data_IF_629990686747
#
_entry.id   IF_629990686747
#
_cell.length_a   1.000
_cell.length_b   1.000
_cell.length_c   1.000
_cell.angle_alpha   90.00
_cell.angle_beta   90.00
_cell.angle_gamma   90.00
#
_symmetry.space_group_name_H-M   'P 1'
#
loop_
_entity.id
_entity.type
_entity.pdbx_description
1 polymer ?
#
# COMPACT_ATOMS: atom_id res chain seq x y z
N UNK A 1 2.44 15.84 0.84
CA UNK A 1 2.33 17.30 0.97
C UNK A 1 1.21 17.77 0.79
N UNK A 2 0.51 19.08 1.51
CA UNK A 2 -0.97 19.20 1.57
C UNK A 2 -1.23 20.49 -0.20
N UNK A 3 -2.23 20.45 -0.44
CA UNK A 3 -2.75 20.98 -1.36
C UNK A 3 -2.61 22.55 -1.15
N UNK A 4 -1.90 23.49 -1.94
CA UNK A 4 -2.52 25.14 -1.67
C UNK A 4 -3.45 25.32 -2.55
N UNK A 5 -3.90 24.65 -3.53
CA UNK A 5 -5.16 24.73 -4.19
C UNK A 5 -6.32 23.63 -4.39
N UNK A 6 -7.54 24.25 -5.09
CA UNK A 6 -8.22 23.16 -5.23
C UNK A 6 -9.19 23.37 -6.39
N UNK A 7 -9.23 22.14 -7.21
CA UNK A 7 -10.00 22.19 -8.24
C UNK A 7 -11.52 21.98 -8.02
N UNK A 8 -12.55 22.94 -8.75
CA UNK A 8 -14.27 22.58 -8.74
C UNK A 8 -14.85 22.82 -9.66
N UNK A 9 -15.72 22.18 -9.87
CA UNK A 9 -17.06 22.34 -11.09
C UNK A 9 -17.53 23.84 -11.09
N UNK A 10 -17.42 24.22 -12.14
CA UNK A 10 -17.84 25.83 -12.39
C UNK A 10 -18.62 25.55 -13.82
N UNK A 11 -19.81 26.66 -13.75
CA UNK A 11 -20.65 26.55 -15.31
C UNK A 11 -19.60 27.38 -16.17
N UNK A 12 -18.75 27.49 -16.14
CA UNK A 12 -17.21 27.26 -17.40
C UNK A 12 -16.69 26.96 -17.79
N UNK A 13 -16.49 25.65 -16.55
CA UNK A 13 -15.59 24.14 -17.13
C UNK A 13 -15.42 24.28 -15.60
N UNK A 14 -13.86 23.61 -15.90
CA UNK A 14 -13.17 23.41 -14.68
C UNK A 14 -12.52 24.79 -14.19
N UNK A 15 -12.62 25.17 -12.72
CA UNK A 15 -12.04 26.27 -12.32
C UNK A 15 -10.50 25.79 -10.87
N UNK A 16 -9.57 26.33 -10.60
CA UNK A 16 -8.48 25.92 -9.92
C UNK A 16 -8.74 27.20 -8.87
N UNK A 17 -9.07 27.52 -7.91
CA UNK A 17 -8.60 28.59 -6.86
C UNK A 17 -7.42 27.77 -5.71
N UNK A 18 -6.57 28.92 -6.03
CA UNK A 18 -5.12 28.87 -4.83
C UNK A 18 -6.01 29.33 -3.59
N UNK A 19 -5.70 28.02 -2.72
CA UNK A 19 -6.26 28.77 -1.04
C UNK A 19 -4.40 30.21 -0.42
N UNK A 20 -5.35 30.92 -0.05
CA UNK A 20 -4.37 32.17 0.31
C UNK A 20 -3.11 31.86 1.02
N UNK A 21 -1.93 32.90 0.31
CA UNK A 21 -0.64 32.83 0.78
C UNK A 21 0.66 32.26 -0.33
N UNK A 22 0.06 32.03 -1.09
CA UNK A 22 0.83 31.52 -1.96
C UNK A 22 1.86 32.41 -2.42
N UNK A 23 3.19 32.89 -2.49
CA UNK A 23 4.20 33.43 -2.85
C UNK A 23 4.79 32.99 -4.25
N UNK A 24 5.43 34.83 -4.76
CA UNK A 24 6.04 34.54 -5.92
C UNK A 24 6.87 33.08 -6.25
N UNK A 25 7.27 32.63 -7.15
CA UNK A 25 7.85 31.30 -7.60
C UNK A 25 7.79 30.36 -6.61
N UNK A 26 6.63 29.92 -5.76
CA UNK A 26 6.08 29.08 -4.92
C UNK A 26 5.14 27.79 -6.48
N UNK A 27 5.43 26.73 -6.02
CA UNK A 27 4.44 26.20 -6.62
C UNK A 27 3.08 25.55 -6.22
N UNK A 28 2.62 25.76 -7.05
CA UNK A 28 1.00 25.29 -6.68
C UNK A 28 0.92 23.73 -6.99
N UNK A 29 -0.16 23.35 -6.04
CA UNK A 29 -0.19 22.02 -5.90
C UNK A 29 -1.88 21.98 -5.12
N UNK A 30 -2.65 20.82 -6.01
CA UNK A 30 -3.66 20.49 -5.76
C UNK A 30 -3.84 18.74 -6.05
N UNK A 31 -4.47 18.44 -5.47
CA UNK A 31 -5.13 17.43 -5.15
C UNK A 31 -5.93 16.46 -6.26
N UNK A 32 -5.30 14.71 -6.63
CA UNK A 32 -6.22 14.46 -7.81
C UNK A 32 -7.02 13.58 -7.18
N UNK A 33 -7.28 13.90 -5.59
CA UNK A 33 -8.21 13.14 -4.98
C UNK A 33 -8.08 11.78 -4.10
N UNK A 34 -8.90 10.86 -3.42
CA UNK A 34 -8.25 9.90 -2.61
C UNK A 34 -8.24 8.75 -3.37
N UNK A 35 -6.69 8.59 -4.04
CA UNK A 35 -6.22 7.54 -4.52
C UNK A 35 -5.25 7.24 -4.08
N UNK A 36 -5.10 5.62 -4.36
CA UNK A 36 -3.68 4.71 -3.84
C UNK A 36 -2.74 4.91 -4.50
N UNK A 37 -1.66 4.52 -3.92
CA UNK A 37 -0.32 4.50 -5.44
C UNK A 37 -0.64 3.58 -6.19
N UNK A 38 -1.46 2.21 -6.02
CA UNK A 38 -1.37 1.33 -7.34
C UNK A 38 -2.01 1.96 -8.34
N UNK A 39 -3.38 3.08 -8.40
CA UNK A 39 -4.24 3.92 -9.15
C UNK A 39 -3.31 4.92 -9.39
N UNK A 40 -2.28 5.22 -8.87
CA UNK A 40 -2.01 6.71 -9.03
C UNK A 40 -0.39 6.56 -10.40
N UNK A 41 0.32 4.87 -9.74
CA UNK A 41 1.03 4.24 -11.22
C UNK A 41 0.78 4.14 -11.83
N UNK A 42 -0.54 2.96 -11.76
CA UNK A 42 -1.10 2.84 -13.34
C UNK A 42 -1.41 3.72 -14.03
N UNK A 43 -2.42 5.08 -13.57
CA UNK A 43 -2.95 5.70 -14.25
C UNK A 43 -2.44 7.23 -14.55
N UNK A 44 -1.33 7.74 -13.82
CA UNK A 44 -0.36 8.42 -13.85
C UNK A 44 1.42 8.86 -14.23
N UNK A 45 1.24 7.29 -13.75
CA UNK A 45 2.82 6.94 -13.86
C UNK A 45 3.73 7.31 -12.75
N UNK A 46 3.21 7.31 -11.19
CA UNK A 46 3.88 8.29 -10.36
C UNK A 46 3.17 7.77 -8.84
N UNK A 47 4.07 7.43 -7.82
CA UNK A 47 3.74 7.37 -6.79
C UNK A 47 4.01 8.38 -5.92
N UNK A 48 2.74 8.44 -4.31
CA UNK A 48 3.68 9.67 -3.46
C UNK A 48 3.66 8.91 -2.48
N UNK A 49 4.09 7.73 -2.27
CA UNK A 49 4.34 6.73 -1.31
C UNK A 49 6.28 6.81 -1.16
N UNK A 50 7.32 7.09 -0.47
CA UNK A 50 8.51 7.20 -0.55
C UNK A 50 9.26 6.35 0.47
N UNK A 51 10.22 5.36 -0.02
CA UNK A 51 10.54 4.34 0.99
C UNK A 51 12.06 4.83 0.98
N UNK A 52 12.26 5.24 2.47
CA UNK A 52 13.61 5.41 2.76
C UNK A 52 14.63 4.17 3.36
N UNK A 53 15.66 3.50 2.41
CA UNK A 53 16.14 2.28 2.68
C UNK A 53 17.29 3.11 3.25
N UNK A 54 16.88 2.48 5.03
CA UNK A 54 18.28 2.25 5.82
C UNK A 54 19.19 0.87 5.73
N UNK A 55 18.72 -0.06 5.42
CA UNK A 55 19.87 -1.21 4.81
C UNK A 55 18.92 -2.43 3.71
N UNK A 56 20.05 -3.41 4.01
CA UNK A 56 19.19 -4.51 3.02
C UNK A 56 17.79 -5.10 3.10
N UNK A 57 17.60 -5.08 4.51
CA UNK A 57 16.81 -5.96 5.70
C UNK A 57 15.87 -4.57 6.01
N UNK A 58 16.11 -3.21 6.70
CA UNK A 58 15.64 -2.51 6.89
C UNK A 58 15.25 -0.85 6.32
N UNK A 59 13.97 -0.74 5.96
CA UNK A 59 12.82 0.13 5.52
C UNK A 59 11.88 1.29 6.14
N UNK A 60 11.97 2.18 5.78
CA UNK A 60 11.13 2.75 6.41
C UNK A 60 10.40 4.47 5.42
N UNK A 61 9.38 4.16 5.77
CA UNK A 61 8.48 5.48 4.68
C UNK A 61 9.05 7.02 5.19
N UNK A 62 9.65 7.21 4.56
CA UNK A 62 9.71 8.71 4.41
C UNK A 62 8.52 9.65 4.18
N UNK A 63 7.48 8.96 3.29
CA UNK A 63 6.45 9.63 3.04
C UNK A 63 5.23 8.48 2.63
N UNK A 64 3.99 8.32 3.16
CA UNK A 64 3.38 7.26 2.66
C UNK A 64 1.96 8.15 2.43
N UNK A 65 1.63 7.72 1.18
CA UNK A 65 0.25 7.99 1.04
C UNK A 65 -0.90 7.64 1.51
N UNK A 66 -1.37 8.39 2.33
CA UNK A 66 -2.75 8.17 3.56
C UNK A 66 -4.16 7.59 2.66
N UNK A 67 -4.37 7.67 1.14
CA UNK A 67 -4.97 6.90 0.79
C UNK A 67 -4.80 5.32 0.37
N UNK A 68 -3.70 5.45 0.80
CA UNK A 68 -3.06 3.62 0.65
C UNK A 68 -3.70 2.65 1.72
N UNK A 69 -4.68 1.52 0.90
CA UNK A 69 -4.90 0.21 1.71
C UNK A 69 -4.22 -1.07 2.35
N UNK A 70 -3.98 -0.84 3.47
CA UNK A 70 -3.12 -2.06 4.10
C UNK A 70 -4.25 -2.84 4.13
N UNK A 71 -4.42 -4.23 3.23
CA UNK A 71 -4.75 -5.39 3.19
C UNK A 71 -4.35 -6.34 4.16
N UNK A 72 -4.27 -5.74 5.58
CA UNK A 72 -4.36 -6.97 6.60
C UNK A 72 -4.90 -8.06 7.34
N UNK A 73 -4.87 -9.26 6.55
CA UNK A 73 -5.50 -10.62 6.56
C UNK A 73 -6.43 -10.66 8.01
N UNK A 74 -7.26 -11.51 8.16
CA UNK A 74 -7.56 -11.59 9.70
C UNK A 74 -6.93 -12.47 10.02
N UNK A 75 -6.28 -13.40 9.56
CA UNK A 75 -5.43 -14.52 10.14
C UNK A 75 -4.19 -13.63 10.63
N UNK A 76 -2.88 -12.45 9.48
CA UNK A 76 -2.27 -11.68 10.07
C UNK A 76 -2.54 -11.13 11.23
N UNK A 77 -3.89 -10.61 11.61
CA UNK A 77 -4.09 -9.61 12.62
C UNK A 77 -4.51 -10.56 13.72
N UNK A 78 -4.42 -11.49 13.75
CA UNK A 78 -5.07 -12.58 14.88
C UNK A 78 -3.16 -13.02 15.41
N UNK A 79 -2.19 -13.13 14.21
CA UNK A 79 -1.01 -12.66 14.93
C UNK A 79 -0.06 -12.05 15.49
N UNK A 80 -0.62 -10.74 15.05
CA UNK A 80 -0.11 -10.02 15.70
C UNK A 80 -0.64 -9.88 17.27
N UNK A 81 -1.61 -10.07 17.32
CA UNK A 81 -2.40 -9.63 18.54
C UNK A 81 -1.97 -10.98 19.82
N UNK A 82 -0.99 -11.36 19.08
CA UNK A 82 -0.44 -12.74 19.89
C UNK A 82 0.75 -12.02 21.33
N UNK A 83 0.36 -12.45 22.51
CA UNK A 83 1.41 -11.83 23.17
C UNK A 83 2.92 -12.12 23.18
N UNK A 84 3.10 -12.76 22.48
CA UNK A 84 4.54 -13.66 22.44
C UNK A 84 5.04 -13.19 20.49
N UNK A 85 4.93 -11.53 19.88
CA UNK A 85 4.90 -11.22 18.70
C UNK A 85 6.44 -11.83 18.25
N UNK A 86 7.46 -11.99 18.81
CA UNK A 86 9.08 -12.34 18.78
C UNK A 86 9.02 -13.85 18.13
N UNK A 87 7.72 -14.87 18.71
CA UNK A 87 8.06 -16.05 17.82
C UNK A 87 6.94 -16.04 16.97
N UNK A 88 6.35 -15.36 16.63
CA UNK A 88 5.41 -15.89 15.66
C UNK A 88 6.10 -15.07 14.33
N UNK A 89 6.91 -14.05 14.38
CA UNK A 89 7.53 -13.51 13.38
C UNK A 89 8.63 -14.65 12.70
N UNK A 90 9.43 -15.19 14.51
CA UNK A 90 10.86 -15.97 13.50
C UNK A 90 9.54 -17.77 13.13
N UNK A 91 8.33 -17.77 13.85
CA UNK A 91 7.66 -19.05 13.05
C UNK A 91 7.46 -18.37 11.82
N UNK A 92 7.00 -17.37 11.17
CA UNK A 92 6.73 -17.13 10.22
C UNK A 92 7.42 -16.89 8.81
N UNK A 93 8.52 -16.65 9.23
CA UNK A 93 9.88 -16.94 8.48
C UNK A 93 10.39 -18.25 7.86
N UNK A 94 10.08 -19.19 9.02
CA UNK A 94 10.31 -20.39 9.29
C UNK A 94 9.38 -21.57 8.04
N UNK A 95 7.76 -20.80 8.51
CA UNK A 95 7.10 -21.55 7.22
C UNK A 95 7.12 -20.74 6.28
N UNK A 96 7.96 -20.31 5.95
CA UNK A 96 8.34 -19.26 4.71
C UNK A 96 7.56 -17.82 3.96
N UNK A 97 6.74 -17.22 4.91
CA UNK A 97 5.88 -16.39 4.70
C UNK A 97 6.69 -14.82 5.28
N UNK A 98 6.91 -14.12 3.85
CA UNK A 98 8.13 -13.26 3.94
C UNK A 98 7.67 -12.18 3.35
N UNK A 99 6.44 -11.98 3.67
CA UNK A 99 5.65 -10.75 3.36
C UNK A 99 4.93 -10.48 1.93
N UNK A 100 5.37 -10.97 1.33
CA UNK A 100 5.87 -11.27 -0.80
C UNK A 100 4.38 -11.40 -1.32
N UNK A 101 3.70 -12.44 -0.84
CA UNK A 101 2.49 -13.32 -1.91
C UNK A 101 1.33 -13.64 -0.65
N UNK A 102 0.59 -12.44 -1.85
CA UNK A 102 -0.70 -12.84 -1.90
C UNK A 102 -1.14 -14.12 -2.72
N UNK A 103 -0.87 -14.76 -2.44
CA UNK A 103 -1.23 -16.15 -3.03
C UNK A 103 -2.68 -16.42 -3.20
N UNK A 104 -3.04 -16.28 -4.58
CA UNK A 104 -4.53 -16.81 -5.15
C UNK A 104 -4.70 -18.20 -4.81
N UNK A 105 -5.99 -18.44 -4.09
CA UNK A 105 -6.23 -19.99 -3.50
C UNK A 105 -6.49 -20.38 -5.04
N UNK A 106 -5.68 -20.96 -5.57
CA UNK A 106 -6.13 -21.98 -6.73
C UNK A 106 -6.22 -23.40 -6.36
N UNK A 107 -7.28 -23.77 -5.54
CA UNK A 107 -7.90 -25.13 -5.00
C UNK A 107 -7.78 -26.22 -6.07
N UNK A 108 -6.85 -26.72 -6.24
CA UNK A 108 -6.98 -28.22 -7.10
C UNK A 108 -5.80 -29.26 -6.19
N UNK A 109 -6.23 -29.33 -5.39
CA UNK A 109 -6.27 -30.91 -4.57
C UNK A 109 -7.31 -31.61 -4.74
N UNK A 110 -7.29 -32.13 -5.68
CA UNK A 110 -8.29 -33.44 -5.85
C UNK A 110 -7.26 -34.77 -6.38
N UNK A 111 -7.39 -35.62 -5.42
CA UNK A 111 -6.83 -37.07 -5.13
C UNK A 111 -6.34 -37.68 -6.58
N UNK A 112 -5.14 -38.19 -6.35
CA UNK A 112 -5.46 -39.73 -5.81
C UNK A 112 -4.09 -40.66 -4.61
N UNK A 113 -4.51 -40.69 -3.96
CA UNK A 113 -3.57 -42.04 -3.88
C UNK A 113 -4.43 -42.88 -3.54
N UNK A 114 -3.81 -44.02 -4.25
CA UNK A 114 -3.81 -45.57 -4.13
C UNK A 114 -2.45 -46.28 -4.07
N UNK A 115 -2.16 -46.84 -2.70
CA UNK A 115 -1.46 -48.10 -2.41
C UNK A 115 -1.76 -48.83 -3.73
N UNK A 116 -1.12 -49.66 -3.90
CA UNK A 116 -1.24 -51.40 -4.04
C UNK A 116 0.02 -51.84 -4.59
N UNK A 117 0.66 -52.84 -3.21
CA UNK A 117 1.02 -53.55 -3.27
C UNK A 117 0.69 -54.58 -4.44
N UNK A 118 2.09 -55.07 -5.12
CA UNK A 118 2.44 -56.36 -5.33
C UNK A 118 3.94 -56.76 -5.88
#
# INVERSE_FOLDING_TARGET
>A
MDSNAIAKEAKSGYEVDSIDGIQKNEHVWFSYGPHDDTFLQCEYGFSTSELNYMSSNDYSYKCFNPYNTVNISEIVKKLLSLPKKKNVVEWLKQVGYYDDYTLGIDDTRKGVAKENTE
#
